data_IF_104353290527
#
_entry.id   IF_104353290527
#
_cell.length_a   1.000
_cell.length_b   1.000
_cell.length_c   1.000
_cell.angle_alpha   90.00
_cell.angle_beta   90.00
_cell.angle_gamma   90.00
#
_symmetry.space_group_name_H-M   'P 1'
#
loop_
_entity.id
_entity.type
_entity.pdbx_description
1 polymer ?
#
# COMPACT_ATOMS: atom_id res chain seq x y z
N UNK A 1 36.41 -41.67 37.33
CA UNK A 1 35.45 -41.83 36.27
C UNK A 1 34.79 -40.78 35.93
N UNK A 2 35.03 -40.40 34.72
CA UNK A 2 34.34 -39.38 33.93
C UNK A 2 32.94 -39.49 33.73
N UNK A 3 32.42 -38.49 33.62
CA UNK A 3 30.70 -37.64 33.75
C UNK A 3 30.80 -37.71 32.30
N UNK A 4 29.88 -38.44 31.52
CA UNK A 4 29.77 -38.58 29.84
C UNK A 4 28.96 -37.27 29.68
N UNK A 5 29.43 -36.13 29.01
CA UNK A 5 28.23 -35.27 28.85
C UNK A 5 27.23 -35.15 27.99
N UNK A 6 26.75 -36.32 27.55
CA UNK A 6 25.84 -37.05 26.29
C UNK A 6 24.65 -37.02 26.49
N UNK A 7 24.64 -37.40 28.14
CA UNK A 7 23.55 -37.75 28.66
C UNK A 7 22.45 -36.78 28.81
N UNK A 8 22.08 -35.86 29.18
CA UNK A 8 21.89 -34.59 28.67
C UNK A 8 21.12 -34.01 28.17
N UNK A 9 21.60 -34.35 26.49
CA UNK A 9 20.69 -33.61 25.40
C UNK A 9 19.74 -34.48 25.06
N UNK A 10 19.30 -35.75 25.69
CA UNK A 10 18.38 -36.51 25.02
C UNK A 10 17.20 -36.38 25.37
N UNK A 11 16.99 -35.36 26.75
CA UNK A 11 15.84 -36.02 27.41
C UNK A 11 14.47 -34.43 27.31
N UNK A 12 15.04 -33.53 26.32
CA UNK A 12 13.67 -32.77 26.05
C UNK A 12 13.27 -32.99 24.94
N UNK A 13 13.28 -33.73 24.59
CA UNK A 13 12.48 -34.23 23.11
C UNK A 13 10.86 -34.83 23.21
N UNK A 14 10.26 -34.50 24.37
CA UNK A 14 8.74 -34.79 24.31
C UNK A 14 8.29 -34.52 25.62
N UNK A 15 7.51 -33.41 24.63
CA UNK A 15 5.88 -32.74 25.52
C UNK A 15 5.69 -31.63 24.52
N UNK A 16 5.65 -31.44 22.83
CA UNK A 16 4.58 -31.09 22.35
C UNK A 16 3.37 -31.12 23.03
N UNK A 17 1.99 -30.66 23.29
CA UNK A 17 1.22 -31.10 23.66
C UNK A 17 -0.25 -30.99 21.99
N UNK A 18 -0.57 -32.15 22.41
CA UNK A 18 -1.44 -32.24 20.49
C UNK A 18 -2.81 -31.38 20.57
N UNK A 19 -2.87 -30.15 21.13
CA UNK A 19 -4.15 -28.86 21.33
C UNK A 19 -3.59 -27.79 20.73
N UNK A 20 -2.60 -27.91 19.34
CA UNK A 20 -2.23 -26.90 18.91
C UNK A 20 -2.50 -26.77 17.16
N UNK A 21 -2.86 -28.27 16.98
CA UNK A 21 -3.81 -28.09 15.69
C UNK A 21 -5.00 -27.54 15.65
N UNK A 22 -4.74 -26.50 15.87
CA UNK A 22 -6.23 -25.45 15.09
C UNK A 22 -5.94 -24.48 14.58
N UNK A 23 -6.84 -24.34 13.44
CA UNK A 23 -6.57 -22.87 13.10
C UNK A 23 -5.73 -22.74 11.91
N UNK A 24 -4.84 -23.18 10.74
CA UNK A 24 -3.86 -22.98 10.10
C UNK A 24 -4.04 -22.16 8.67
N UNK A 25 -4.95 -21.47 8.74
CA UNK A 25 -5.57 -21.12 7.55
C UNK A 25 -6.17 -19.20 7.39
N UNK A 26 -5.91 -18.48 8.38
CA UNK A 26 -6.12 -17.19 8.71
C UNK A 26 -4.83 -16.17 9.01
N UNK A 27 -4.00 -16.68 9.36
CA UNK A 27 -3.23 -16.16 10.05
C UNK A 27 -2.00 -15.76 9.53
N UNK A 28 -1.56 -16.71 8.59
CA UNK A 28 -0.28 -16.26 7.68
C UNK A 28 -0.25 -14.99 7.31
N UNK A 29 -0.85 -14.20 6.56
CA UNK A 29 -1.51 -13.20 5.71
C UNK A 29 -0.87 -12.26 6.20
N UNK A 30 -1.23 -11.55 7.95
CA UNK A 30 -0.73 -10.60 8.77
C UNK A 30 0.63 -10.59 9.14
N UNK A 31 1.32 -11.90 9.02
CA UNK A 31 2.94 -11.80 9.84
C UNK A 31 3.48 -11.14 8.02
N UNK A 32 3.29 -11.59 7.15
CA UNK A 32 4.01 -11.24 5.85
C UNK A 32 3.99 -9.71 5.69
N UNK A 33 2.73 -9.20 5.49
CA UNK A 33 2.82 -7.21 5.86
C UNK A 33 3.56 -6.63 6.84
N UNK A 34 3.18 -7.34 7.78
CA UNK A 34 4.42 -6.37 8.89
C UNK A 34 5.99 -6.70 8.94
N UNK A 35 6.17 -7.51 8.53
CA UNK A 35 7.38 -7.87 7.51
C UNK A 35 8.33 -7.18 6.45
N UNK A 36 7.23 -6.27 5.81
CA UNK A 36 7.77 -5.84 4.86
C UNK A 36 8.41 -4.17 5.41
N UNK A 37 7.64 -3.90 6.32
CA UNK A 37 7.76 -2.55 7.29
C UNK A 37 9.23 -2.54 8.54
N UNK A 38 9.61 -3.72 8.40
CA UNK A 38 10.28 -3.99 9.72
C UNK A 38 12.12 -3.17 8.87
N UNK A 39 12.31 -2.44 8.96
CA UNK A 39 13.76 -1.72 9.01
C UNK A 39 13.49 -0.17 7.92
N UNK A 40 11.88 0.52 7.41
CA UNK A 40 11.44 1.63 6.71
C UNK A 40 11.92 2.87 8.15
N UNK A 41 12.43 3.53 8.26
CA UNK A 41 11.99 4.72 9.20
C UNK A 41 11.41 6.14 8.57
N UNK A 42 9.94 5.99 9.44
CA UNK A 42 8.69 6.43 8.34
C UNK A 42 9.41 8.05 9.06
N UNK A 43 10.41 8.33 8.79
CA UNK A 43 11.20 9.77 8.93
C UNK A 43 10.73 10.69 8.16
N UNK A 44 9.91 10.99 6.82
CA UNK A 44 10.09 11.30 6.30
C UNK A 44 8.87 12.79 6.76
N UNK A 45 9.41 13.98 6.62
CA UNK A 45 8.70 14.94 7.30
C UNK A 45 7.49 15.48 6.31
N UNK A 46 5.89 16.20 6.77
CA UNK A 46 5.44 16.70 6.26
C UNK A 46 5.49 17.25 4.78
N UNK A 47 6.47 18.07 5.06
CA UNK A 47 7.18 19.03 3.91
C UNK A 47 7.22 18.44 2.84
N UNK A 48 8.55 17.03 3.05
CA UNK A 48 8.64 16.48 1.88
C UNK A 48 7.28 15.25 1.25
N UNK A 49 6.43 14.58 1.75
CA UNK A 49 5.59 14.25 1.33
C UNK A 49 4.72 15.17 0.69
N UNK A 50 4.38 16.52 1.15
CA UNK A 50 3.67 17.45 0.27
C UNK A 50 4.12 17.28 -1.17
N UNK A 51 5.95 17.57 -1.25
CA UNK A 51 6.53 17.77 -2.39
C UNK A 51 6.63 16.55 -3.25
N UNK A 52 6.25 15.58 -2.77
CA UNK A 52 6.02 14.38 -3.73
C UNK A 52 4.43 14.07 -4.51
N UNK A 53 3.65 15.07 -3.44
CA UNK A 53 2.12 15.10 -3.90
C UNK A 53 2.10 15.93 -4.88
N UNK A 54 2.75 17.30 -4.65
CA UNK A 54 2.59 18.12 -5.77
C UNK A 54 3.77 17.97 -7.28
N UNK A 55 4.64 17.06 -6.74
CA UNK A 55 5.40 16.35 -8.26
C UNK A 55 4.50 15.88 -8.97
N UNK A 56 3.92 14.72 -8.03
CA UNK A 56 3.03 13.85 -9.33
C UNK A 56 1.87 14.73 -9.88
N UNK A 57 1.48 15.53 -8.97
CA UNK A 57 0.07 15.78 -9.52
C UNK A 57 0.55 16.85 -10.44
N UNK A 58 1.39 17.79 -10.60
CA UNK A 58 1.87 18.60 -12.06
C UNK A 58 2.54 17.86 -12.87
N UNK A 59 3.69 16.88 -12.27
CA UNK A 59 3.62 15.93 -13.58
C UNK A 59 4.24 16.61 -15.05
N UNK A 60 4.68 15.48 -15.77
CA UNK A 60 4.97 16.01 -17.05
C UNK A 60 3.64 15.67 -18.11
N UNK A 61 2.93 15.39 -17.41
CA UNK A 61 1.32 15.37 -18.10
C UNK A 61 1.12 16.56 -18.37
N UNK A 62 1.05 17.66 -17.25
CA UNK A 62 0.43 19.18 -17.51
C UNK A 62 1.17 19.84 -18.47
N UNK A 63 2.71 19.40 -18.81
CA UNK A 63 3.70 20.39 -19.60
C UNK A 63 3.09 19.83 -20.97
N UNK A 64 3.47 18.32 -21.39
CA UNK A 64 3.16 17.36 -22.70
C UNK A 64 1.47 17.28 -22.97
N UNK A 65 0.67 17.41 -21.85
CA UNK A 65 -0.38 17.61 -22.31
C UNK A 65 -1.51 18.85 -22.61
N UNK A 66 -1.19 20.24 -21.90
CA UNK A 66 -1.72 21.46 -21.99
C UNK A 66 -0.72 21.90 -23.00
N UNK A 67 0.44 22.27 -23.46
CA UNK A 67 0.71 22.48 -24.74
C UNK A 67 0.27 22.80 -25.77
N UNK A 68 -0.29 21.43 -26.39
CA UNK A 68 -0.97 21.31 -27.73
C UNK A 68 -2.58 21.75 -27.59
N UNK A 69 -2.93 21.39 -26.56
CA UNK A 69 -4.72 21.58 -25.99
C UNK A 69 -4.84 22.90 -25.91
N UNK A 70 -4.22 23.56 -25.41
CA UNK A 70 -4.08 25.17 -25.53
C UNK A 70 -4.21 25.97 -26.62
N UNK A 71 -3.39 25.42 -27.82
CA UNK A 71 -3.47 26.50 -28.87
C UNK A 71 -5.16 25.97 -29.46
N UNK A 72 -5.33 24.54 -29.19
CA UNK A 72 -6.57 24.20 -29.70
C UNK A 72 -8.23 24.27 -29.00
N UNK A 73 -7.89 23.94 -27.82
CA UNK A 73 -9.36 24.62 -27.33
C UNK A 73 -9.34 26.00 -26.85
N UNK A 74 -8.29 26.93 -26.94
CA UNK A 74 -8.21 27.60 -25.81
C UNK A 74 -8.49 28.56 -24.74
N UNK A 75 -9.74 29.65 -24.09
CA UNK A 75 -9.51 29.89 -23.07
C UNK A 75 -10.79 28.84 -22.41
N UNK A 76 -11.11 28.03 -23.17
CA UNK A 76 -12.19 26.66 -22.90
C UNK A 76 -11.63 25.95 -22.30
N UNK A 77 -10.39 25.49 -22.12
CA UNK A 77 -9.71 24.69 -21.80
C UNK A 77 -9.25 24.77 -20.05
N UNK A 78 -9.44 25.89 -19.79
CA UNK A 78 -9.80 26.17 -18.42
C UNK A 78 -10.90 25.45 -17.76
N UNK A 79 -12.13 25.64 -18.19
CA UNK A 79 -13.45 25.02 -17.52
C UNK A 79 -13.39 23.82 -17.95
N UNK A 80 -12.62 23.31 -19.13
CA UNK A 80 -11.98 21.87 -18.60
C UNK A 80 -11.75 21.21 -17.88
N UNK A 81 -10.57 21.90 -17.32
CA UNK A 81 -9.92 21.39 -16.77
C UNK A 81 -10.24 21.83 -15.23
N UNK A 82 -10.97 22.72 -14.89
CA UNK A 82 -11.91 22.67 -13.84
C UNK A 82 -12.65 21.82 -13.13
N UNK A 83 -13.56 21.36 -14.70
CA UNK A 83 -14.58 20.41 -14.45
C UNK A 83 -14.29 19.12 -14.23
N UNK A 84 -12.90 18.86 -14.81
CA UNK A 84 -11.94 17.49 -14.62
C UNK A 84 -11.65 17.63 -13.43
N UNK A 85 -10.85 18.32 -12.51
CA UNK A 85 -10.25 18.67 -11.63
C UNK A 85 -11.22 18.60 -10.34
N UNK A 86 -12.45 18.98 -10.84
CA UNK A 86 -13.46 18.62 -9.16
C UNK A 86 -14.04 17.75 -9.37
N UNK A 87 -14.19 16.95 -10.41
CA UNK A 87 -14.14 15.29 -9.91
C UNK A 87 -13.24 14.08 -9.77
N UNK A 88 -12.15 14.39 -10.15
CA UNK A 88 -11.14 14.56 -9.53
C UNK A 88 -10.54 14.93 -7.87
N UNK A 89 -10.73 15.80 -7.63
CA UNK A 89 -10.80 16.46 -6.35
C UNK A 89 -11.89 15.40 -5.48
N UNK A 90 -12.79 14.93 -5.92
CA UNK A 90 -13.95 13.90 -5.17
C UNK A 90 -13.89 12.83 -5.55
N UNK A 91 -12.63 12.44 -6.33
CA UNK A 91 -12.46 10.73 -6.21
C UNK A 91 -11.26 11.27 -5.07
N UNK A 92 -10.29 11.93 -5.12
CA UNK A 92 -8.62 11.90 -4.30
C UNK A 92 -9.77 12.51 -3.06
N UNK A 93 -10.48 13.17 -2.45
CA UNK A 93 -10.99 13.37 -1.25
C UNK A 93 -11.48 11.76 -0.39
N UNK A 94 -12.39 11.35 -1.63
CA UNK A 94 -12.80 9.89 -0.78
C UNK A 94 -11.69 8.43 -0.47
N UNK A 95 -10.98 8.80 -1.35
CA UNK A 95 -9.25 8.17 -1.84
C UNK A 95 -8.75 8.08 -0.26
N UNK A 96 -8.60 9.67 0.59
CA UNK A 96 -7.83 10.32 1.13
C UNK A 96 -8.70 9.89 2.56
N UNK A 97 -10.03 10.09 2.46
CA UNK A 97 -11.00 9.16 3.72
C UNK A 97 -10.57 7.79 4.11
N UNK A 98 -10.46 6.86 3.04
CA UNK A 98 -10.23 5.77 2.79
C UNK A 98 -8.62 5.45 3.27
N UNK A 99 -7.84 6.18 3.31
CA UNK A 99 -6.15 6.36 3.62
C UNK A 99 -5.86 6.28 4.66
N UNK A 100 -7.35 7.21 5.84
CA UNK A 100 -7.05 7.78 6.83
C UNK A 100 -7.42 6.99 7.89
N UNK A 101 -8.31 6.34 7.22
CA UNK A 101 -9.16 4.94 7.87
C UNK A 101 -8.83 3.71 8.15
N UNK A 102 -7.87 3.30 7.40
CA UNK A 102 -6.63 1.81 7.26
C UNK A 102 -5.20 2.55 7.30
N UNK A 103 -4.54 2.82 7.97
CA UNK A 103 -3.10 2.87 6.97
C UNK A 103 -2.66 2.00 7.22
N UNK A 104 -2.33 0.86 5.70
CA UNK A 104 -1.90 -0.15 5.43
C UNK A 104 -0.80 0.67 4.31
N UNK A 105 0.34 -0.04 4.61
CA UNK A 105 1.62 0.14 3.97
C UNK A 105 1.29 0.13 2.71
N UNK A 106 0.35 -0.54 1.91
CA UNK A 106 -0.17 -1.11 0.74
C UNK A 106 -0.17 0.11 -0.45
N UNK A 107 -0.18 0.42 -1.58
CA UNK A 107 -0.52 0.87 -2.49
C UNK A 107 -2.03 0.99 -2.59
N UNK A 108 -2.90 1.64 -3.47
CA UNK A 108 -4.15 1.77 -3.75
C UNK A 108 -4.71 0.52 -4.37
N UNK A 109 -3.70 -0.03 -5.14
CA UNK A 109 -4.30 -1.55 -5.67
C UNK A 109 -4.99 -2.32 -4.64
N UNK A 110 -4.03 -2.22 -3.14
CA UNK A 110 -4.74 -2.51 -1.78
C UNK A 110 -5.67 -2.38 -1.97
N UNK A 111 -6.16 -2.00 -1.69
CA UNK A 111 -7.83 -2.04 -1.46
C UNK A 111 -8.38 -1.66 -2.62
N UNK A 112 -8.22 -2.34 -3.98
CA UNK A 112 -8.94 -2.35 -5.34
C UNK A 112 -9.08 -4.28 -4.73
N UNK A 113 -7.84 -5.00 -4.14
CA UNK A 113 -8.03 -6.11 -4.15
C UNK A 113 -9.12 -6.54 -3.35
N UNK A 114 -9.60 -6.16 -1.70
CA UNK A 114 -10.30 -6.38 -0.91
C UNK A 114 -12.01 -5.88 -1.22
N UNK A 115 -11.93 -4.72 -2.04
CA UNK A 115 -13.80 -4.52 -2.52
C UNK A 115 -13.86 -4.99 -3.54
N UNK A 116 -12.62 -5.32 -4.53
CA UNK A 116 -13.37 -5.97 -5.80
C UNK A 116 -12.72 -7.38 -6.39
N UNK A 117 -11.83 -7.87 -5.61
CA UNK A 117 -11.07 -9.41 -5.35
C UNK A 117 -9.97 -9.32 -6.57
N UNK A 118 -9.28 -9.99 -6.71
CA UNK A 118 -7.98 -10.37 -7.40
C UNK A 118 -8.14 -10.21 -8.47
N UNK A 119 -9.17 -10.68 -9.65
CA UNK A 119 -9.04 -10.22 -10.98
C UNK A 119 -8.55 -8.64 -10.95
N UNK A 120 -9.85 -7.74 -10.19
CA UNK A 120 -10.00 -6.35 -10.12
C UNK A 120 -8.52 -5.55 -10.28
N UNK A 121 -7.77 -6.02 -9.24
CA UNK A 121 -6.50 -5.87 -8.40
C UNK A 121 -5.50 -5.91 -10.09
N UNK A 122 -5.58 -7.24 -10.57
CA UNK A 122 -4.54 -7.60 -11.51
C UNK A 122 -4.70 -6.70 -12.92
N UNK A 123 -5.85 -6.11 -13.03
CA UNK A 123 -6.49 -5.19 -14.10
C UNK A 123 -5.82 -3.59 -13.77
N UNK A 124 -6.12 -3.37 -12.55
CA UNK A 124 -5.83 -2.25 -11.89
C UNK A 124 -4.19 -1.91 -11.65
N UNK A 125 -3.25 -2.95 -11.75
CA UNK A 125 -2.17 -3.00 -10.46
C UNK A 125 -1.10 -3.39 -12.49
N UNK A 126 -1.78 -3.48 -12.99
CA UNK A 126 -0.77 -3.78 -14.81
C UNK A 126 -0.70 -2.36 -15.41
#
# INVERSE_FOLDING_TARGET
MPINPKDEVVQERSAVPDHLIDGGHAHATESSLHAEDTGYHKNLKPRQIQMIAIGGAIGTGLFLGAGGRLAEAGPSLVIAYAVCGFFAFLILRALGELVLHRPSSGSFVSYAREFFGEKAAFVSGW
#
